data_IF_822088194650
#
_entry.id   IF_822088194650
#
_cell.length_a   1.000
_cell.length_b   1.000
_cell.length_c   1.000
_cell.angle_alpha   90.00
_cell.angle_beta   90.00
_cell.angle_gamma   90.00
#
_symmetry.space_group_name_H-M   'P 1'
#
loop_
_entity.id
_entity.type
_entity.pdbx_description
1 polymer ?
#
# COMPACT_ATOMS: atom_id res chain seq x y z
N UNK A 1 -18.60 -18.17 -11.23
CA UNK A 1 -18.47 -17.48 -9.61
C UNK A 1 -17.38 -16.26 -10.18
N UNK A 2 -16.45 -16.00 -10.54
CA UNK A 2 -15.12 -14.96 -10.84
C UNK A 2 -15.92 -13.61 -11.02
N UNK A 3 -17.34 -13.91 -12.67
CA UNK A 3 -18.08 -12.55 -12.66
C UNK A 3 -19.32 -12.35 -11.81
N UNK A 4 -19.52 -13.20 -10.83
CA UNK A 4 -20.50 -13.13 -9.83
C UNK A 4 -20.12 -12.15 -8.70
N UNK A 5 -18.69 -12.71 -8.25
CA UNK A 5 -17.81 -11.81 -7.57
C UNK A 5 -17.71 -10.45 -8.02
N UNK A 6 -17.29 -9.97 -9.26
CA UNK A 6 -17.27 -9.04 -9.70
C UNK A 6 -18.22 -8.01 -9.59
N UNK A 7 -19.32 -8.81 -9.88
CA UNK A 7 -20.95 -7.83 -9.79
C UNK A 7 -21.06 -7.74 -8.03
N UNK A 8 -21.01 -8.31 -7.53
CA UNK A 8 -21.07 -8.11 -6.30
C UNK A 8 -20.17 -6.77 -5.47
N UNK A 9 -19.07 -6.68 -6.08
CA UNK A 9 -18.09 -6.03 -5.89
C UNK A 9 -17.74 -4.34 -6.53
N UNK A 10 -19.10 -4.38 -7.73
CA UNK A 10 -19.32 -3.24 -8.20
C UNK A 10 -20.23 -2.90 -7.56
N UNK A 11 -21.93 -3.99 -7.49
CA UNK A 11 -22.58 -3.50 -6.67
C UNK A 11 -22.63 -2.95 -5.33
N UNK A 12 -21.84 -3.03 -4.63
CA UNK A 12 -21.31 -2.43 -3.39
C UNK A 12 -20.38 -1.27 -3.24
N UNK A 13 -19.94 -0.46 -4.58
CA UNK A 13 -19.16 0.51 -4.83
C UNK A 13 -17.65 0.51 -4.55
N UNK A 14 -17.46 -0.82 -4.48
CA UNK A 14 -15.89 -0.82 -4.18
C UNK A 14 -14.86 -0.07 -5.51
N UNK A 15 -15.55 0.04 -6.75
CA UNK A 15 -14.63 0.66 -7.95
C UNK A 15 -15.21 1.95 -7.90
N UNK A 16 -16.33 2.44 -8.01
CA UNK A 16 -16.31 3.83 -7.82
C UNK A 16 -15.39 4.60 -6.31
N UNK A 17 -15.26 3.85 -5.50
CA UNK A 17 -14.68 4.55 -4.33
C UNK A 17 -12.99 4.47 -4.63
N UNK A 18 -13.15 3.37 -5.31
CA UNK A 18 -11.50 3.51 -5.91
C UNK A 18 -10.74 4.06 -6.99
N UNK A 19 -11.90 4.27 -7.20
CA UNK A 19 -12.06 5.57 -8.91
C UNK A 19 -11.75 6.60 -8.49
N UNK A 20 -12.67 6.98 -7.50
CA UNK A 20 -12.17 8.36 -6.63
C UNK A 20 -10.98 8.74 -5.97
N UNK A 21 -10.20 7.87 -6.11
CA UNK A 21 -8.80 8.11 -5.21
C UNK A 21 -8.06 8.73 -6.29
N UNK A 22 -7.08 9.85 -5.53
CA UNK A 22 -5.89 10.32 -6.59
C UNK A 22 -5.43 8.96 -7.42
N UNK A 23 -4.92 8.02 -6.70
CA UNK A 23 -4.49 7.19 -7.24
C UNK A 23 -5.27 6.39 -8.44
N UNK A 24 -6.57 6.19 -7.81
CA UNK A 24 -7.46 4.90 -8.81
C UNK A 24 -8.37 5.46 -10.22
N UNK A 25 -7.94 6.84 -10.63
CA UNK A 25 -8.65 7.34 -11.82
C UNK A 25 -6.65 6.85 -12.57
N UNK A 26 -5.84 6.74 -12.06
CA UNK A 26 -5.03 6.20 -12.89
C UNK A 26 -4.77 4.49 -13.62
N UNK A 27 -5.33 3.98 -12.36
CA UNK A 27 -5.28 2.51 -12.47
C UNK A 27 -6.78 2.23 -13.43
N UNK A 28 -7.76 3.11 -13.35
CA UNK A 28 -8.95 3.21 -14.10
C UNK A 28 -8.53 3.49 -15.58
N UNK A 29 -7.31 4.41 -15.88
CA UNK A 29 -7.42 5.05 -17.38
C UNK A 29 -6.16 3.48 -18.06
N UNK A 30 -5.73 2.88 -17.37
CA UNK A 30 -4.96 1.44 -18.02
C UNK A 30 -6.14 -0.07 -17.94
N UNK A 31 -7.53 0.14 -18.24
CA UNK A 31 -8.51 -0.65 -17.88
C UNK A 31 -8.81 -1.52 -17.04
N UNK A 32 -8.00 -1.26 -15.79
CA UNK A 32 -7.93 -1.99 -14.77
C UNK A 32 -9.31 -1.69 -13.73
N UNK A 33 -10.10 -2.60 -12.66
CA UNK A 33 -10.99 -2.13 -12.07
C UNK A 33 -10.51 -2.74 -10.68
N UNK A 34 -10.45 -2.47 -9.51
CA UNK A 34 -10.90 -3.49 -8.06
C UNK A 34 -11.29 -4.54 -8.23
N UNK A 35 -12.34 -4.23 -8.60
CA UNK A 35 -13.12 -5.54 -8.91
C UNK A 35 -12.87 -6.68 -10.21
N UNK A 36 -12.29 -5.95 -10.94
CA UNK A 36 -11.85 -6.62 -12.36
C UNK A 36 -10.23 -7.41 -11.50
N UNK A 37 -9.59 -6.83 -11.23
CA UNK A 37 -8.26 -7.64 -10.41
C UNK A 37 -8.93 -8.87 -9.34
N UNK A 38 -9.37 -8.55 -7.98
CA UNK A 38 -10.07 -9.36 -7.51
C UNK A 38 -10.81 -10.38 -8.41
N UNK A 39 -11.75 -10.22 -8.99
CA UNK A 39 -12.31 -11.48 -9.96
C UNK A 39 -11.02 -12.50 -10.97
N UNK A 40 -10.37 -11.57 -11.42
CA UNK A 40 -9.54 -12.05 -12.30
C UNK A 40 -8.74 -13.12 -11.61
N UNK A 41 -7.63 -12.57 -10.01
CA UNK A 41 -7.45 -13.59 -9.13
C UNK A 41 -8.30 -14.31 -8.85
N UNK A 42 -9.29 -14.71 -8.71
CA UNK A 42 -10.40 -15.90 -7.85
C UNK A 42 -10.52 -16.42 -9.38
N UNK A 43 -10.37 -16.57 -10.89
CA UNK A 43 -10.65 -16.59 -12.02
C UNK A 43 -9.16 -17.64 -12.18
N UNK A 44 -8.57 -17.15 -11.74
CA UNK A 44 -6.63 -17.68 -12.27
C UNK A 44 -6.88 -18.77 -10.79
N UNK A 45 -7.39 -18.84 -9.70
CA UNK A 45 -7.10 -19.73 -8.55
C UNK A 45 -8.02 -20.48 -9.16
N UNK A 46 -9.12 -20.97 -9.79
CA UNK A 46 -9.85 -22.30 -10.21
C UNK A 46 -9.15 -22.62 -11.14
N UNK A 47 -9.02 -21.68 -12.44
CA UNK A 47 -7.99 -22.64 -13.53
C UNK A 47 -6.29 -22.84 -13.17
N UNK A 48 -5.72 -22.62 -11.66
CA UNK A 48 -4.62 -23.31 -11.17
C UNK A 48 -4.94 -24.66 -10.63
N UNK A 49 -6.08 -24.65 -10.07
CA UNK A 49 -6.93 -26.41 -9.14
C UNK A 49 -6.84 -27.05 -10.11
N UNK A 50 -7.62 -26.38 -11.54
CA UNK A 50 -8.04 -27.51 -12.88
C UNK A 50 -6.52 -27.99 -13.24
N UNK A 51 -5.90 -27.02 -13.35
CA UNK A 51 -4.61 -27.44 -14.11
C UNK A 51 -3.73 -28.28 -12.88
N UNK A 52 -3.63 -28.35 -11.85
CA UNK A 52 -2.80 -28.86 -11.04
C UNK A 52 -3.51 -30.26 -10.99
N UNK A 53 -4.90 -30.54 -10.65
CA UNK A 53 -5.65 -31.61 -11.02
C UNK A 53 -5.79 -32.04 -12.00
N UNK A 54 -5.91 -31.81 -13.04
CA UNK A 54 -5.29 -32.49 -14.63
C UNK A 54 -3.95 -32.96 -14.22
N UNK A 55 -2.90 -31.96 -14.27
CA UNK A 55 -1.34 -32.86 -14.20
C UNK A 55 -1.04 -33.75 -13.42
N UNK A 56 -2.15 -33.58 -12.26
CA UNK A 56 -1.23 -34.87 -10.94
C UNK A 56 -2.27 -36.36 -11.77
N UNK A 57 -3.53 -36.04 -12.16
CA UNK A 57 -3.99 -37.66 -13.12
C UNK A 57 -3.08 -38.13 -14.65
N UNK A 58 -2.63 -36.92 -15.26
CA UNK A 58 -1.22 -37.22 -16.19
C UNK A 58 -0.35 -37.88 -15.62
N UNK A 59 -0.13 -37.47 -14.26
CA UNK A 59 1.37 -38.33 -13.55
C UNK A 59 2.45 -37.36 -14.17
N UNK A 60 2.14 -35.78 -14.17
CA UNK A 60 3.12 -35.06 -14.57
C UNK A 60 3.66 -34.23 -13.63
N UNK A 61 4.65 -35.38 -12.51
CA UNK A 61 4.77 -34.37 -11.31
C UNK A 61 5.66 -33.43 -11.18
N UNK A 62 6.83 -33.23 -11.76
CA UNK A 62 7.31 -32.33 -12.06
C UNK A 62 6.58 -31.03 -12.00
N UNK A 63 5.77 -31.21 -13.00
CA UNK A 63 4.74 -29.88 -13.33
C UNK A 63 3.92 -29.36 -12.69
N UNK A 64 3.09 -30.80 -11.94
CA UNK A 64 2.00 -30.81 -11.19
C UNK A 64 2.77 -29.87 -9.34
N UNK A 65 4.12 -30.19 -9.02
CA UNK A 65 4.79 -29.65 -8.31
C UNK A 65 4.77 -28.02 -8.46
N UNK A 66 5.35 -27.48 -9.39
CA UNK A 66 5.33 -26.20 -9.72
C UNK A 66 3.81 -25.49 -10.07
N UNK A 67 2.80 -26.40 -10.05
CA UNK A 67 1.39 -25.63 -10.24
C UNK A 67 1.02 -25.43 -8.46
N UNK A 68 1.58 -25.81 -8.24
CA UNK A 68 0.90 -26.29 -6.55
C UNK A 68 1.72 -25.14 -5.78
N UNK A 69 3.37 -24.84 -6.09
CA UNK A 69 3.62 -23.54 -5.39
C UNK A 69 3.00 -22.41 -5.90
N UNK A 70 3.15 -22.26 -7.16
CA UNK A 70 2.20 -20.97 -7.73
C UNK A 70 0.62 -20.57 -6.84
N UNK A 71 -0.02 -21.82 -6.70
CA UNK A 71 -1.38 -21.99 -6.26
C UNK A 71 -1.39 -21.61 -5.18
N UNK A 72 -0.77 -21.93 -3.68
CA UNK A 72 -0.31 -21.73 -2.30
C UNK A 72 0.35 -20.01 -2.43
N UNK A 73 1.26 -19.71 -3.97
CA UNK A 73 1.46 -18.57 -3.51
C UNK A 73 0.33 -17.23 -3.71
N UNK A 74 -0.75 -17.47 -4.44
CA UNK A 74 -1.87 -16.81 -4.65
C UNK A 74 -2.57 -16.31 -3.61
N UNK A 75 -3.06 -17.25 -2.35
CA UNK A 75 -3.66 -16.22 -1.31
C UNK A 75 -2.60 -15.30 -0.89
N UNK A 76 -1.78 -15.59 -0.20
CA UNK A 76 -0.99 -14.30 -0.41
C UNK A 76 -1.00 -13.08 -0.76
N UNK A 77 -0.66 -12.87 -2.20
CA UNK A 77 -0.86 -12.15 -3.10
C UNK A 77 -2.26 -11.17 -3.33
N UNK A 78 -3.24 -12.17 -3.01
CA UNK A 78 -4.24 -11.80 -2.86
C UNK A 78 -5.01 -11.18 -1.65
N UNK A 79 -3.73 -11.79 -0.46
CA UNK A 79 -4.24 -10.65 0.70
C UNK A 79 -3.42 -9.23 0.67
N UNK A 80 -2.45 -9.49 -0.45
CA UNK A 80 -1.73 -8.05 -0.74
C UNK A 80 -2.09 -7.35 -1.29
N UNK A 81 -3.32 -7.54 -2.14
CA UNK A 81 -3.94 -7.21 -3.48
C UNK A 81 -4.90 -6.40 -2.17
N UNK A 82 -5.72 -6.75 -1.29
CA UNK A 82 -6.80 -6.63 -0.47
C UNK A 82 -5.98 -4.96 0.43
N UNK A 83 -4.87 -5.42 0.78
CA UNK A 83 -3.86 -4.93 1.89
C UNK A 83 -3.55 -3.28 1.10
N UNK A 84 -3.63 -3.22 -0.22
CA UNK A 84 -3.05 -2.33 -1.37
C UNK A 84 -4.66 -1.54 -1.54
N UNK A 85 -5.96 -2.06 -1.95
CA UNK A 85 -7.42 -1.60 -2.12
C UNK A 85 -7.75 -0.67 -0.30
N UNK A 86 -7.79 -1.61 0.69
CA UNK A 86 -8.30 -1.56 1.72
C UNK A 86 -7.52 0.16 1.89
N UNK A 87 -5.87 0.05 2.07
CA UNK A 87 -4.74 0.72 2.83
C UNK A 87 -4.89 2.20 1.82
N UNK A 88 -5.37 2.35 0.59
CA UNK A 88 -5.28 3.29 -0.26
C UNK A 88 -7.07 4.02 0.66
N UNK A 89 -8.06 3.46 0.29
CA UNK A 89 -9.40 3.72 1.19
C UNK A 89 -8.93 4.88 2.84
N UNK A 90 -8.01 3.76 3.43
CA UNK A 90 -7.82 4.13 4.90
C UNK A 90 -6.67 5.01 4.86
N UNK A 91 -6.11 5.61 3.74
CA UNK A 91 -5.27 6.58 3.70
C UNK A 91 -5.76 7.87 3.54
N UNK A 92 -6.68 8.30 2.49
CA UNK A 92 -8.00 9.24 2.35
C UNK A 92 -8.53 9.53 3.89
N UNK A 93 -9.21 8.98 4.54
CA UNK A 93 -9.87 8.55 5.51
C UNK A 93 -9.29 9.61 6.77
N UNK A 94 -7.78 8.98 7.04
CA UNK A 94 -7.05 9.50 8.08
C UNK A 94 -6.89 11.13 7.39
N UNK A 95 -6.13 11.53 6.03
CA UNK A 95 -5.70 12.28 5.65
C UNK A 95 -6.57 13.60 5.72
N UNK A 96 -7.99 13.25 5.27
CA UNK A 96 -9.06 13.92 5.36
C UNK A 96 -9.55 14.31 6.98
N UNK A 97 -9.51 13.64 7.80
CA UNK A 97 -8.83 13.85 9.21
C UNK A 97 -7.37 14.78 9.94
N UNK A 98 -7.05 14.41 9.35
CA UNK A 98 -5.81 15.42 9.76
C UNK A 98 -5.73 16.79 9.24
N UNK A 99 -6.38 16.69 7.91
CA UNK A 99 -6.56 18.02 7.23
C UNK A 99 -7.54 18.99 7.99
N UNK A 100 -8.52 18.56 8.46
CA UNK A 100 -9.48 19.03 9.21
C UNK A 100 -8.87 19.58 10.36
N UNK A 101 -8.53 18.65 11.40
CA UNK A 101 -7.58 19.59 12.67
C UNK A 101 -6.85 20.56 11.85
N UNK A 102 -5.78 20.17 11.28
CA UNK A 102 -4.92 21.23 11.10
C UNK A 102 -5.13 22.69 10.45
N UNK A 103 -6.00 22.57 9.84
CA UNK A 103 -7.05 24.01 8.89
C UNK A 103 -7.59 24.72 9.62
N UNK A 104 -7.87 24.39 11.48
CA UNK A 104 -8.51 24.85 12.26
C UNK A 104 -7.43 25.50 13.27
N UNK A 105 -6.00 25.16 12.97
CA UNK A 105 -5.19 25.50 13.64
C UNK A 105 -4.08 26.44 13.51
N UNK A 106 -4.67 26.95 11.86
CA UNK A 106 -3.79 27.75 10.64
C UNK A 106 -2.20 27.52 11.16
N UNK A 107 -1.55 26.54 10.86
CA UNK A 107 -0.27 26.11 10.52
C UNK A 107 0.01 26.58 9.72
N UNK A 108 1.55 27.51 9.60
CA UNK A 108 2.49 27.56 8.59
C UNK A 108 2.89 26.20 8.31
N UNK A 109 2.95 26.12 7.09
CA UNK A 109 3.35 24.95 6.46
C UNK A 109 2.79 23.66 6.01
N UNK A 110 1.43 23.70 6.09
CA UNK A 110 0.23 22.83 5.59
C UNK A 110 0.59 22.65 4.61
N UNK A 111 0.81 23.11 3.73
CA UNK A 111 1.05 22.81 2.13
C UNK A 111 1.80 21.77 1.79
N UNK A 112 2.96 21.58 2.74
CA UNK A 112 4.57 20.60 2.43
C UNK A 112 4.09 19.60 3.47
N UNK A 113 3.47 19.61 4.54
CA UNK A 113 2.98 18.38 5.70
C UNK A 113 2.33 17.73 5.39
N UNK A 114 0.99 18.70 4.64
CA UNK A 114 -0.21 17.05 4.28
C UNK A 114 0.53 16.38 2.90
N UNK A 115 1.19 16.84 2.27
CA UNK A 115 1.30 15.93 1.23
C UNK A 115 2.32 14.82 1.17
N UNK A 116 3.38 15.67 1.88
CA UNK A 116 4.72 14.36 2.85
C UNK A 116 4.07 13.29 3.57
N UNK A 117 2.86 13.65 4.58
CA UNK A 117 2.74 12.60 5.38
C UNK A 117 1.82 11.90 4.27
N UNK A 118 0.57 12.35 3.63
CA UNK A 118 0.36 11.30 2.63
C UNK A 118 1.18 10.21 1.73
N UNK A 119 2.24 10.93 1.19
CA UNK A 119 3.29 9.86 0.93
C UNK A 119 3.83 8.86 1.56
N UNK A 120 4.28 9.46 3.05
CA UNK A 120 4.56 8.45 3.69
C UNK A 120 4.13 7.07 4.20
N UNK A 121 2.37 7.54 4.62
CA UNK A 121 1.14 6.68 4.92
C UNK A 121 1.45 5.93 3.65
N UNK A 122 1.22 6.09 2.29
CA UNK A 122 1.26 5.38 0.84
C UNK A 122 2.77 4.52 1.15
N UNK A 123 3.33 5.01 1.07
CA UNK A 123 4.51 3.89 1.86
C UNK A 123 4.73 2.85 2.64
N UNK A 124 3.85 2.94 3.83
CA UNK A 124 3.81 2.28 3.88
C UNK A 124 3.04 1.10 4.16
N UNK A 125 1.86 1.20 3.32
CA UNK A 125 1.00 0.27 2.96
C UNK A 125 1.64 -0.36 1.60
N UNK A 126 2.29 0.14 0.86
CA UNK A 126 2.96 -0.33 -0.20
C UNK A 126 3.96 -1.70 0.31
N UNK A 127 4.55 -1.21 1.71
CA UNK A 127 5.71 -1.71 2.06
C UNK A 127 5.07 -3.27 2.59
N UNK A 128 3.88 -2.84 3.25
CA UNK A 128 3.46 -4.04 4.42
C UNK A 128 2.40 -4.67 3.60
N UNK A 129 2.52 -4.32 2.19
CA UNK A 129 1.51 -5.20 0.75
C UNK A 129 2.07 -6.00 0.55
N UNK A 130 3.72 -5.59 -0.09
CA UNK A 130 4.70 -6.39 -0.65
C UNK A 130 5.44 -7.03 -0.12
N UNK A 131 5.22 -6.95 1.49
CA UNK A 131 5.72 -8.43 2.15
C UNK A 131 5.07 -9.30 2.70
N UNK A 132 3.60 -9.08 2.40
CA UNK A 132 2.47 -9.82 2.74
C UNK A 132 2.65 -10.90 1.37
N UNK A 133 3.02 -10.28 0.14
CA UNK A 133 2.70 -10.81 -1.06
C UNK A 133 4.58 -11.52 -1.27
N UNK A 134 5.23 -11.60 -0.43
CA UNK A 134 6.59 -12.19 0.58
C UNK A 134 7.55 -11.45 -0.43
N UNK A 135 7.78 -10.26 -1.12
CA UNK A 135 8.62 -9.37 -2.30
C UNK A 135 9.55 -9.34 -1.17
N UNK A 136 10.56 -9.39 -1.20
CA UNK A 136 11.81 -9.14 -0.84
C UNK A 136 12.14 -7.58 -0.20
N UNK A 137 11.58 -6.95 0.66
CA UNK A 137 11.22 -5.19 1.06
C UNK A 137 12.73 -4.73 1.88
N UNK A 138 13.92 -5.72 2.02
CA UNK A 138 14.62 -5.37 2.80
C UNK A 138 15.64 -4.44 1.86
N UNK A 139 15.83 -4.27 0.73
CA UNK A 139 16.35 -3.38 0.12
C UNK A 139 15.77 -1.78 0.24
N UNK A 140 14.15 -1.76 0.55
CA UNK A 140 13.50 -0.56 0.95
C UNK A 140 14.06 -0.52 1.94
N UNK A 141 14.31 -0.89 2.91
CA UNK A 141 14.42 -0.60 4.04
C UNK A 141 15.81 -0.62 4.57
N UNK A 142 17.12 -0.75 3.23
CA UNK A 142 18.08 -0.16 3.59
C UNK A 142 18.32 1.12 3.05
N UNK A 143 17.74 1.36 2.45
CA UNK A 143 17.61 2.52 1.96
C UNK A 143 16.66 3.80 2.77
N UNK A 144 15.61 3.38 3.08
CA UNK A 144 14.51 4.38 3.70
C UNK A 144 15.09 4.39 4.96
N UNK A 145 15.75 3.51 6.39
CA UNK A 145 16.10 3.10 7.52
C UNK A 145 17.20 4.45 8.11
N UNK A 146 18.10 4.43 7.00
CA UNK A 146 19.18 5.59 7.32
C UNK A 146 18.53 7.17 6.96
N UNK A 147 17.69 7.26 5.89
CA UNK A 147 16.90 8.58 5.79
C UNK A 147 16.13 9.06 6.93
N UNK A 148 15.63 7.75 7.37
CA UNK A 148 14.09 8.12 8.55
C UNK A 148 15.05 8.74 9.90
N UNK A 149 16.34 7.94 10.05
CA UNK A 149 16.76 8.49 11.05
C UNK A 149 17.53 10.02 10.47
N UNK A 150 18.27 10.19 9.63
CA UNK A 150 18.60 11.53 9.20
C UNK A 150 18.06 12.45 9.00
N UNK A 151 16.48 12.52 8.47
CA UNK A 151 15.21 13.58 8.72
C UNK A 151 14.88 13.61 10.19
N UNK A 152 14.56 12.86 11.18
CA UNK A 152 14.28 12.70 12.54
C UNK A 152 15.71 13.52 13.76
N UNK A 153 16.58 12.97 12.90
CA UNK A 153 17.73 13.91 13.79
C UNK A 153 17.84 15.66 13.28
N UNK A 154 18.20 15.84 11.90
CA UNK A 154 17.71 17.69 11.47
C UNK A 154 16.50 18.05 12.21
N UNK A 155 15.61 17.07 12.27
CA UNK A 155 13.54 17.55 13.13
C UNK A 155 14.27 18.07 14.07
N UNK A 156 14.63 16.67 15.20
CA UNK A 156 15.29 17.05 16.25
C UNK A 156 15.93 18.24 17.14
N UNK A 157 17.27 18.53 15.84
CA UNK A 157 18.01 19.71 15.99
C UNK A 157 17.25 20.96 15.87
N UNK A 158 16.44 21.06 14.62
CA UNK A 158 16.14 22.07 14.71
C UNK A 158 15.03 22.86 15.05
N UNK A 159 13.97 22.06 16.07
CA UNK A 159 12.85 21.83 17.01
C UNK A 159 13.41 22.07 18.50
N UNK A 160 14.26 21.35 19.13
CA UNK A 160 15.04 20.86 20.00
C UNK A 160 16.30 21.61 20.70
N UNK A 161 16.95 21.39 19.77
CA UNK A 161 18.18 22.10 20.73
C UNK A 161 18.79 23.24 19.91
N UNK A 162 18.67 23.73 18.95
CA UNK A 162 18.70 24.88 17.96
C UNK A 162 18.71 26.29 19.31
N UNK A 163 17.46 26.37 19.78
CA UNK A 163 17.25 27.35 20.92
C UNK A 163 17.95 27.20 21.92
N UNK A 164 18.32 26.25 22.68
CA UNK A 164 19.04 25.93 23.97
C UNK A 164 20.32 26.86 23.35
N UNK A 165 20.67 26.17 22.38
CA UNK A 165 22.46 26.54 21.80
C UNK A 165 22.72 27.92 21.85
N UNK A 166 21.28 28.81 21.14
CA UNK A 166 21.21 30.35 20.67
C UNK A 166 21.35 30.97 22.08
N UNK A 167 20.58 30.44 22.82
CA UNK A 167 20.20 31.04 24.26
C UNK A 167 21.80 31.15 25.10
N UNK A 168 21.95 30.19 25.59
CA UNK A 168 23.64 29.99 25.85
C UNK A 168 24.89 30.39 25.50
N UNK A 169 24.69 30.75 23.80
CA UNK A 169 26.00 31.70 22.80
C UNK A 169 25.44 33.53 23.24
N UNK A 170 24.07 33.53 23.80
CA UNK A 170 24.24 35.11 24.22
C UNK A 170 24.41 34.99 25.18
N UNK A 171 24.23 34.35 26.63
CA UNK A 171 24.76 34.74 27.80
C UNK A 171 26.16 34.68 28.12
N UNK A 172 27.24 34.28 27.09
CA UNK A 172 28.42 34.14 26.83
C UNK A 172 29.21 35.73 25.89
N UNK A 173 27.93 36.34 25.54
CA UNK A 173 28.86 37.49 25.05
C UNK A 173 28.18 38.82 25.79
#
# INVERSE_FOLDING_TARGET
IGDLIKNLLVSIGVDEKFESMPFGSAVRSGGLTASGIISGLIKLFGYLIFLTTASNILQLTMFTVLLISITEYLPRLFTGVLILLIGIISIDIVMDYITGTIRDMNIEGTEIILPLLRGFLFLIVILVALDTMLVDTGILYLFFGPLAWGIAIVVAFKYGVKDALVAYARERK
#
